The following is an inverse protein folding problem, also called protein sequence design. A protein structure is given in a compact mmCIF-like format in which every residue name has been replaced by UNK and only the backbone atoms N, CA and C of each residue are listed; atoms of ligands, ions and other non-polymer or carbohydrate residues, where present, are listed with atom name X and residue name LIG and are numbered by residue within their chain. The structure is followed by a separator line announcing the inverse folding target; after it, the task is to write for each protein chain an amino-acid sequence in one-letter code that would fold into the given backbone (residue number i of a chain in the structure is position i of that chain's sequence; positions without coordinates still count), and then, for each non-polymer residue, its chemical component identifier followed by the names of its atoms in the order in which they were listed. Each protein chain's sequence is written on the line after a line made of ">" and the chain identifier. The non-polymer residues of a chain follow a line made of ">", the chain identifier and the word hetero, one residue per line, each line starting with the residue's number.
data_IF_136621184450
#
_entry.id   IF_136621184450
#
_cell.length_a   1.000
_cell.length_b   1.000
_cell.length_c   1.000
_cell.angle_alpha   90.00
_cell.angle_beta   90.00
_cell.angle_gamma   90.00
#
_symmetry.space_group_name_H-M   'P 1'
#
loop_
_entity.id
_entity.type
_entity.pdbx_description
1 polymer ?
#
# COMPACT_ATOMS: atom_id res chain seq x y z
N UNK A 1 -1.02 -64.51 -1.50
CA UNK A 1 0.21 -63.50 -1.45
C UNK A 1 0.26 -62.37 -1.83
N UNK A 2 0.35 -60.96 -0.65
CA UNK A 2 -0.26 -59.47 -1.52
C UNK A 2 1.14 -58.92 -2.36
N UNK A 3 0.26 -58.88 -3.32
CA UNK A 3 0.97 -57.64 -4.38
C UNK A 3 -0.16 -57.12 -5.50
N UNK A 4 -0.66 -56.05 -5.35
CA UNK A 4 -0.91 -54.83 -6.02
C UNK A 4 -1.32 -53.55 -5.76
N UNK A 5 -0.58 -52.70 -6.61
CA UNK A 5 -0.19 -51.66 -5.68
C UNK A 5 -1.60 -50.72 -5.10
N UNK A 6 -1.80 -49.33 -4.13
CA UNK A 6 -2.63 -48.46 -4.01
C UNK A 6 -1.80 -47.48 -5.45
N UNK A 7 -3.23 -47.70 -6.49
CA UNK A 7 -3.07 -46.42 -7.54
C UNK A 7 -3.69 -45.11 -6.72
N UNK A 8 -2.65 -44.58 -6.17
CA UNK A 8 -2.95 -43.33 -5.68
C UNK A 8 -3.01 -42.41 -6.51
N UNK A 9 -4.54 -41.42 -6.34
CA UNK A 9 -5.02 -40.55 -7.54
C UNK A 9 -4.35 -39.43 -7.69
N UNK A 10 -3.61 -39.30 -8.67
CA UNK A 10 -2.91 -38.39 -8.59
C UNK A 10 -3.68 -36.84 -8.38
N UNK A 11 -3.83 -36.26 -7.19
CA UNK A 11 -4.30 -34.86 -7.14
C UNK A 11 -3.25 -33.88 -7.88
N UNK A 12 -4.27 -33.89 -9.30
CA UNK A 12 -3.35 -32.55 -10.12
C UNK A 12 -3.76 -31.38 -9.27
N UNK A 13 -3.05 -30.38 -8.23
CA UNK A 13 -3.26 -29.88 -7.62
C UNK A 13 -3.47 -28.34 -8.41
N UNK A 14 -4.31 -27.98 -8.62
CA UNK A 14 -4.71 -26.86 -9.72
C UNK A 14 -3.89 -25.83 -8.97
N UNK A 15 -2.48 -25.48 -9.48
CA UNK A 15 -1.65 -24.05 -9.37
C UNK A 15 -2.64 -23.08 -9.29
N UNK A 16 -3.26 -22.52 -8.28
CA UNK A 16 -4.21 -21.66 -8.20
C UNK A 16 -3.14 -20.44 -8.29
N UNK A 17 -2.77 -19.60 -9.50
CA UNK A 17 -2.04 -18.25 -9.65
C UNK A 17 -2.42 -17.63 -8.17
N UNK A 18 -1.51 -17.59 -7.09
CA UNK A 18 -1.72 -16.33 -6.26
C UNK A 18 -2.02 -15.18 -7.20
N UNK A 19 -3.28 -14.53 -6.99
CA UNK A 19 -3.21 -13.61 -7.34
C UNK A 19 -1.85 -12.17 -6.70
N UNK A 20 -1.27 -11.73 -7.94
CA UNK A 20 0.11 -11.00 -7.22
C UNK A 20 -0.26 -9.64 -6.94
N UNK A 21 -0.49 -8.97 -6.27
CA UNK A 21 -0.48 -7.06 -6.12
C UNK A 21 -0.17 -6.92 -7.07
N UNK A 22 -1.23 -5.31 -7.75
CA UNK A 22 -1.02 -4.92 -8.45
C UNK A 22 0.56 -4.01 -7.93
N UNK A 23 1.07 -2.99 -9.21
CA UNK A 23 1.85 -2.59 -8.76
C UNK A 23 1.76 -0.79 -8.08
N UNK A 24 0.66 -0.60 -8.26
CA UNK A 24 -0.13 0.48 -7.41
C UNK A 24 -0.17 0.05 -6.42
N UNK A 25 -0.72 -1.10 -5.53
CA UNK A 25 -0.94 -1.90 -4.55
C UNK A 25 0.07 -2.22 -3.34
N UNK A 26 1.46 -2.38 -4.43
CA UNK A 26 2.59 -2.53 -3.48
C UNK A 26 2.88 -1.42 -3.18
N UNK A 27 2.96 -0.66 -4.12
CA UNK A 27 3.37 1.44 -3.92
C UNK A 27 2.33 1.71 -2.74
N UNK A 28 0.86 1.35 -2.87
CA UNK A 28 0.24 1.68 -1.29
C UNK A 28 0.20 1.06 -0.46
N UNK A 29 0.65 0.19 -0.35
CA UNK A 29 1.38 -0.69 1.24
C UNK A 29 2.44 -0.32 1.26
N UNK A 30 3.51 0.09 0.29
CA UNK A 30 4.82 1.03 0.72
C UNK A 30 4.69 2.32 1.60
N UNK A 31 3.71 3.02 0.87
CA UNK A 31 3.22 4.33 1.53
C UNK A 31 2.36 4.08 3.07
N UNK A 32 1.83 3.08 3.02
CA UNK A 32 1.06 2.73 4.14
C UNK A 32 1.55 2.21 5.31
N UNK A 33 2.81 1.34 5.06
CA UNK A 33 3.53 1.12 6.18
C UNK A 33 4.61 2.11 6.64
N UNK A 34 5.01 2.98 5.55
CA UNK A 34 5.77 4.41 6.28
C UNK A 34 4.54 4.69 6.94
N UNK A 35 3.96 5.41 6.77
CA UNK A 35 2.93 6.37 7.58
C UNK A 35 2.50 6.00 8.88
N UNK A 36 2.27 4.26 9.06
CA UNK A 36 2.19 3.65 9.73
C UNK A 36 3.39 3.30 10.84
N UNK A 37 4.13 3.77 10.53
CA UNK A 37 6.02 3.37 11.52
C UNK A 37 5.94 4.95 11.78
N UNK A 38 5.67 6.10 10.83
CA UNK A 38 5.87 7.44 11.44
C UNK A 38 4.80 7.67 12.70
N UNK A 39 3.48 7.27 12.80
CA UNK A 39 2.87 7.38 13.47
C UNK A 39 2.67 6.31 15.11
N UNK A 40 3.39 5.79 14.44
CA UNK A 40 3.71 4.69 15.79
C UNK A 40 5.16 5.08 16.60
N UNK A 41 6.27 6.05 15.68
CA UNK A 41 7.54 6.59 16.35
C UNK A 41 6.91 7.98 16.83
N UNK A 42 5.66 8.72 16.52
CA UNK A 42 5.14 10.00 17.25
C UNK A 42 4.38 9.27 18.65
N UNK A 43 3.48 8.24 18.58
CA UNK A 43 3.10 7.80 19.74
C UNK A 43 3.80 6.76 20.77
N UNK A 44 5.24 6.74 20.61
CA UNK A 44 5.90 6.46 20.88
C UNK A 44 6.49 7.68 21.68
N UNK A 45 6.30 8.81 21.33
CA UNK A 45 7.30 9.73 21.93
C UNK A 45 6.38 10.51 23.14
N UNK A 46 4.76 10.17 22.17
CA UNK A 46 3.52 10.86 23.38
C UNK A 46 3.58 10.43 24.52
N UNK A 47 2.84 10.87 25.43
CA UNK A 47 2.72 10.23 26.88
C UNK A 47 1.11 9.76 26.97
N UNK A 48 1.26 8.48 26.39
CA UNK A 48 -0.01 7.63 26.09
C UNK A 48 0.27 6.67 27.28
N UNK A 49 -1.31 5.84 27.27
CA UNK A 49 -1.27 4.76 28.39
C UNK A 49 -0.65 3.44 27.14
N UNK A 50 -0.04 2.65 28.42
CA UNK A 50 -0.02 1.35 27.77
C UNK A 50 -1.09 0.73 26.76
N UNK A 51 -2.32 0.66 27.42
CA UNK A 51 -3.50 0.53 26.77
C UNK A 51 -3.89 1.23 25.43
N UNK A 52 -3.67 2.77 25.16
CA UNK A 52 -3.77 3.49 23.96
C UNK A 52 -3.17 3.03 23.10
N UNK A 53 -1.74 3.08 23.60
CA UNK A 53 -0.85 2.25 22.47
C UNK A 53 -1.09 1.41 21.49
N UNK A 54 -1.67 0.15 22.19
CA UNK A 54 -2.07 -1.09 22.05
C UNK A 54 -3.44 -1.14 21.11
N UNK A 55 -4.41 -0.16 20.86
CA UNK A 55 -5.43 0.02 20.50
C UNK A 55 -4.67 0.72 19.02
N UNK A 56 -3.96 1.50 18.94
CA UNK A 56 -3.38 2.16 17.75
C UNK A 56 -3.14 1.22 16.65
N UNK A 57 -2.37 0.00 16.46
CA UNK A 57 -1.45 -0.25 16.03
C UNK A 57 -2.95 -1.58 15.21
N UNK A 58 -3.69 -2.15 15.32
CA UNK A 58 -4.97 -2.28 14.56
C UNK A 58 -5.60 -1.04 14.20
N UNK A 59 -5.98 0.02 14.80
CA UNK A 59 -6.28 1.27 13.67
C UNK A 59 -5.84 1.43 12.12
N UNK A 60 -4.47 1.92 12.48
CA UNK A 60 -3.36 1.86 11.52
C UNK A 60 -3.59 0.69 10.35
N UNK A 61 -3.60 -0.18 11.16
CA UNK A 61 -4.11 -1.40 9.68
C UNK A 61 -4.93 -1.40 9.18
N UNK A 62 -6.31 -0.99 9.69
CA UNK A 62 -7.41 -1.15 9.15
C UNK A 62 -7.70 0.16 7.95
N UNK A 63 -6.88 1.62 8.49
CA UNK A 63 -6.34 2.43 7.19
C UNK A 63 -5.47 2.09 6.42
N UNK A 64 -4.66 1.42 6.48
CA UNK A 64 -3.77 0.52 5.35
C UNK A 64 -4.52 -0.11 4.64
N UNK A 65 -5.90 -1.18 5.23
CA UNK A 65 -6.63 -1.77 4.16
C UNK A 65 -7.34 -0.87 3.36
N UNK A 66 -7.88 0.39 4.12
CA UNK A 66 -8.09 1.46 3.25
C UNK A 66 -7.51 1.95 2.09
N UNK A 67 -6.79 2.60 2.14
CA UNK A 67 -5.81 2.92 1.76
C UNK A 67 -5.70 2.02 0.26
N UNK A 68 -4.95 0.40 0.61
CA UNK A 68 -5.19 -0.29 -0.93
C UNK A 68 -6.25 -0.47 -1.30
N UNK A 69 -7.61 -0.30 -0.78
CA UNK A 69 -8.24 -0.75 -1.48
C UNK A 69 -8.68 0.57 -2.62
N UNK A 70 -8.76 1.64 -2.81
CA UNK A 70 -8.93 3.08 -2.95
C UNK A 70 -8.31 3.42 -4.46
N UNK A 71 -6.83 2.35 -4.38
CA UNK A 71 -5.91 2.24 -5.49
C UNK A 71 -6.33 1.26 -6.82
N UNK A 72 -7.40 0.47 -5.94
CA UNK A 72 -7.67 -1.06 -7.11
C UNK A 72 -8.49 0.11 -8.05
N UNK A 73 -9.21 0.95 -8.20
CA UNK A 73 -10.02 1.63 -8.44
C UNK A 73 -9.12 2.11 -10.28
N UNK A 74 -8.25 2.66 -10.21
CA UNK A 74 -7.24 3.37 -10.76
C UNK A 74 -6.74 1.91 -11.95
N UNK A 75 -7.07 2.34 -13.24
CA UNK A 75 -7.05 0.77 -14.14
C UNK A 75 -5.64 0.97 -15.10
N UNK A 76 -4.94 -0.32 -14.76
CA UNK A 76 -3.67 -0.34 -15.50
C UNK A 76 -3.48 -0.29 -16.65
N UNK A 77 -2.82 0.73 -16.93
CA UNK A 77 -2.86 1.36 -18.76
C UNK A 77 -3.47 3.06 -18.62
N UNK A 78 -4.07 3.21 -17.16
CA UNK A 78 -4.64 4.31 -17.34
C UNK A 78 -3.44 5.48 -17.32
N UNK A 79 -3.07 6.90 -18.16
CA UNK A 79 -1.93 7.91 -18.10
C UNK A 79 -2.06 7.99 -16.57
N UNK A 80 -2.82 8.46 -15.75
CA UNK A 80 -2.53 8.50 -14.34
C UNK A 80 -1.59 7.34 -13.61
N UNK A 81 -1.43 5.97 -14.19
CA UNK A 81 -1.20 4.73 -12.91
C UNK A 81 0.09 4.84 -12.42
N UNK A 82 0.82 4.86 -13.70
CA UNK A 82 2.21 5.50 -13.40
C UNK A 82 2.93 7.15 -12.61
N UNK A 83 2.47 7.93 -12.92
CA UNK A 83 2.52 9.23 -11.74
C UNK A 83 1.69 8.69 -10.67
N UNK A 84 0.96 7.95 -10.33
CA UNK A 84 0.30 7.62 -9.07
C UNK A 84 1.00 6.81 -8.17
N UNK A 85 2.19 5.60 -8.64
CA UNK A 85 2.81 4.96 -8.47
C UNK A 85 4.13 5.85 -7.95
N UNK A 86 4.76 6.66 -8.52
CA UNK A 86 5.70 7.12 -8.53
C UNK A 86 5.95 8.14 -7.27
N UNK A 87 4.40 8.67 -7.13
CA UNK A 87 4.12 9.63 -5.92
C UNK A 87 4.13 8.90 -4.53
N UNK A 88 3.88 7.80 -4.38
CA UNK A 88 3.29 7.14 -3.52
C UNK A 88 4.54 6.30 -3.23
N UNK A 89 5.35 5.91 -3.82
CA UNK A 89 6.86 5.19 -3.54
C UNK A 89 7.67 6.76 -2.91
N UNK A 90 7.40 7.66 -3.78
CA UNK A 90 8.57 8.72 -3.37
C UNK A 90 7.92 9.55 -1.84
N UNK A 91 6.83 9.25 -1.62
CA UNK A 91 6.79 9.81 -0.57
C UNK A 91 6.64 8.64 0.62
N UNK A 92 7.16 7.24 0.51
CA UNK A 92 7.25 5.71 1.13
C UNK A 92 8.90 6.30 1.51
N UNK A 93 9.65 7.16 0.31
CA UNK A 93 11.01 7.55 1.11
C UNK A 93 11.06 8.63 1.47
N UNK A 94 10.62 9.57 1.96
CA UNK A 94 10.47 10.75 2.84
C UNK A 94 11.14 9.74 4.24
N UNK A 95 11.85 11.11 5.51
CA UNK A 95 12.09 10.69 6.82
C UNK A 95 10.56 10.58 7.56
N UNK A 96 10.56 10.36 8.82
CA UNK A 96 9.30 10.41 9.62
C UNK A 96 9.07 12.12 9.77
N UNK A 97 10.38 13.15 9.99
CA UNK A 97 10.47 14.07 10.00
C UNK A 97 9.90 15.08 8.71
N UNK A 98 10.19 14.73 7.85
CA UNK A 98 9.23 14.90 6.97
C UNK A 98 8.14 14.61 6.36
N UNK A 99 7.77 13.75 6.90
CA UNK A 99 6.23 13.44 6.81
C UNK A 99 5.11 14.26 7.59
N UNK A 100 6.22 14.93 8.53
CA UNK A 100 4.87 15.91 9.48
C UNK A 100 5.42 17.55 8.93
N UNK A 101 6.07 17.75 7.95
CA UNK A 101 5.61 18.87 7.20
C UNK A 101 4.75 18.58 6.05
N UNK A 102 3.82 18.84 6.08
CA UNK A 102 3.05 19.23 4.50
C UNK A 102 3.26 19.29 2.96
N UNK A 103 4.52 20.54 3.72
CA UNK A 103 5.23 20.66 2.14
C UNK A 103 5.91 19.70 1.58
N UNK A 104 6.38 18.77 2.26
CA UNK A 104 7.61 17.74 2.21
C UNK A 104 6.96 16.70 1.59
N UNK A 105 5.58 16.34 1.90
CA UNK A 105 4.82 14.96 1.26
C UNK A 105 4.30 15.89 -0.44
N UNK A 106 4.47 16.88 -0.69
CA UNK A 106 4.55 17.39 -1.90
C UNK A 106 5.96 17.40 -2.90
N UNK A 107 6.07 15.69 -2.77
CA UNK A 107 7.17 15.65 -3.95
C UNK A 107 7.42 16.01 -5.24
N UNK A 108 8.33 16.17 -5.76
CA UNK A 108 8.27 16.41 -7.32
C UNK A 108 7.38 15.48 -8.06
N UNK A 109 7.31 14.14 -7.36
CA UNK A 109 6.48 13.30 -8.24
C UNK A 109 5.30 13.13 -7.78
N UNK A 110 4.84 13.49 -7.13
CA UNK A 110 3.30 13.74 -6.76
C UNK A 110 2.99 15.52 -6.99
N UNK A 111 3.92 16.54 -7.16
CA UNK A 111 3.61 17.49 -8.12
C UNK A 111 3.29 16.81 -9.62
N UNK A 112 4.05 16.23 -10.03
CA UNK A 112 3.77 15.57 -11.44
C UNK A 112 2.57 15.25 -11.69
N UNK A 113 2.10 13.94 -10.45
CA UNK A 113 1.14 13.51 -10.85
C UNK A 113 -0.63 14.35 -10.73
N UNK A 114 -0.42 15.78 -9.27
CA UNK A 114 -1.22 16.17 -9.37
C UNK A 114 -1.53 17.07 -10.71
N UNK A 115 -0.53 17.36 -11.40
CA UNK A 115 -0.61 18.55 -12.84
C UNK A 115 -1.27 17.81 -13.49
N UNK A 116 -1.10 16.50 -13.68
CA UNK A 116 -1.78 15.39 -14.66
C UNK A 116 -3.05 15.23 -14.39
N UNK A 117 -3.28 14.94 -13.02
CA UNK A 117 -4.43 15.09 -12.86
C UNK A 117 -5.59 15.87 -12.98
N UNK A 118 -5.16 16.97 -12.63
CA UNK A 118 -6.14 18.13 -12.91
C UNK A 118 -6.29 18.67 -14.55
N UNK A 119 -5.15 18.16 -15.60
CA UNK A 119 -5.11 18.26 -16.80
C UNK A 119 -6.30 17.23 -16.92
N UNK A 120 -6.20 15.85 -17.11
CA UNK A 120 -7.10 15.02 -17.12
C UNK A 120 -8.68 15.38 -16.66
N UNK A 121 -8.92 15.53 -15.73
CA UNK A 121 -10.29 16.61 -14.92
C UNK A 121 -10.79 17.54 -15.86
N UNK A 122 -9.94 18.94 -16.74
CA UNK A 122 -10.30 19.62 -17.24
C UNK A 122 -10.49 19.50 -18.54
N UNK A 123 -10.93 18.40 -19.02
CA UNK A 123 -10.68 17.54 -20.48
C UNK A 123 -12.30 17.13 -20.57
N UNK A 124 -12.71 16.79 -19.79
CA UNK A 124 -14.09 15.83 -19.32
C UNK A 124 -15.52 17.08 -19.51
#
# INVERSE_FOLDING_TARGET
>A
MLKFLPVLPFCLGALVPAAAASEIEDAATELCEKVKACSMAHIAEADLTPEVRQMMEPMLKNMCETMRAGVREVPQGHELYQPSVDCMRSMAGLSCQDFEDEQKLQTPACKNYQRLAEQASAGD
#
